data_IF_292551679784
#
_entry.id   IF_292551679784
#
_cell.length_a   1.000
_cell.length_b   1.000
_cell.length_c   1.000
_cell.angle_alpha   90.00
_cell.angle_beta   90.00
_cell.angle_gamma   90.00
#
_symmetry.space_group_name_H-M   'P 1'
#
loop_
_entity.id
_entity.type
_entity.pdbx_description
1 polymer ?
#
# COMPACT_ATOMS: atom_id res chain seq x y z
N UNK A 1 -3.06 -21.79 -1.10
CA UNK A 1 -2.05 -21.44 -0.61
C UNK A 1 -0.56 -20.90 -1.37
N UNK A 2 -0.36 -19.98 -0.65
CA UNK A 2 0.49 -18.54 -0.90
C UNK A 2 1.78 -18.60 -0.13
N UNK A 3 3.33 -18.40 -1.00
CA UNK A 3 3.91 -17.89 -0.23
C UNK A 3 4.19 -16.44 -0.07
N UNK A 4 4.72 -15.91 0.98
CA UNK A 4 4.58 -14.83 1.39
C UNK A 4 5.73 -13.58 0.28
N UNK A 5 6.57 -14.16 -0.11
CA UNK A 5 7.32 -13.33 -1.26
C UNK A 5 6.36 -13.07 -2.86
N UNK A 6 5.63 -13.87 -2.79
CA UNK A 6 4.93 -14.19 -4.07
C UNK A 6 4.45 -12.46 -4.30
N UNK A 7 4.70 -12.30 -5.42
CA UNK A 7 3.99 -10.90 -6.19
C UNK A 7 2.68 -10.64 -6.12
N UNK A 8 2.00 -9.88 -5.55
CA UNK A 8 0.35 -9.49 -5.37
C UNK A 8 0.08 -9.84 -6.65
N UNK A 9 0.51 -8.99 -7.61
CA UNK A 9 -0.08 -9.07 -9.37
C UNK A 9 -0.29 -10.79 -9.62
N UNK A 10 0.91 -11.46 -9.07
CA UNK A 10 0.76 -13.11 -9.76
C UNK A 10 -0.33 -13.31 -9.21
N UNK A 11 -0.77 -13.06 -8.05
CA UNK A 11 -1.70 -13.88 -7.44
C UNK A 11 -3.41 -13.69 -8.04
N UNK A 12 -3.52 -12.64 -8.16
CA UNK A 12 -4.27 -11.51 -8.72
C UNK A 12 -4.34 -12.55 -10.51
N UNK A 13 -3.60 -12.27 -10.63
CA UNK A 13 -4.11 -13.25 -12.29
C UNK A 13 -3.80 -14.76 -12.17
N UNK A 14 -3.25 -15.49 -11.38
CA UNK A 14 -3.39 -16.78 -10.78
C UNK A 14 -4.82 -17.23 -10.63
N UNK A 15 -5.48 -16.01 -9.98
CA UNK A 15 -6.60 -16.38 -9.48
C UNK A 15 -7.38 -16.17 -10.13
N UNK A 16 -7.47 -15.39 -11.63
CA UNK A 16 -8.40 -15.20 -12.60
C UNK A 16 -8.07 -16.16 -14.01
N UNK A 17 -6.79 -16.54 -13.81
CA UNK A 17 -7.08 -18.10 -14.55
C UNK A 17 -7.72 -19.27 -14.16
N UNK A 18 -7.82 -19.67 -12.75
CA UNK A 18 -8.23 -20.11 -12.06
C UNK A 18 -9.96 -19.83 -11.64
N UNK A 19 -10.58 -18.97 -12.10
CA UNK A 19 -12.14 -18.58 -12.02
C UNK A 19 -12.06 -18.43 -10.18
N UNK A 20 -11.05 -17.63 -9.87
CA UNK A 20 -11.47 -17.40 -8.63
C UNK A 20 -11.54 -16.00 -8.08
N UNK A 21 -12.41 -15.24 -8.33
CA UNK A 21 -13.14 -13.71 -7.63
C UNK A 21 -12.38 -13.35 -6.40
N UNK A 22 -12.52 -12.01 -6.19
CA UNK A 22 -12.33 -11.58 -4.73
C UNK A 22 -11.21 -11.13 -4.61
N UNK A 23 -10.05 -11.37 -5.65
CA UNK A 23 -8.36 -11.11 -5.34
C UNK A 23 -8.29 -10.22 -6.73
N UNK A 24 -9.13 -9.45 -7.63
CA UNK A 24 -8.80 -8.82 -8.30
C UNK A 24 -7.94 -7.82 -8.09
N UNK A 25 -8.48 -6.62 -6.88
CA UNK A 25 -7.88 -5.68 -6.11
C UNK A 25 -5.90 -6.03 -6.28
N UNK A 26 -5.59 -6.95 -6.15
CA UNK A 26 -4.28 -6.91 -5.72
C UNK A 26 -3.78 -6.91 -7.25
N UNK A 27 -3.95 -6.96 -8.14
CA UNK A 27 -3.36 -6.44 -9.53
C UNK A 27 -2.93 -4.99 -9.83
N UNK A 28 -3.48 -4.51 -8.86
CA UNK A 28 -3.15 -2.84 -8.45
C UNK A 28 -2.10 -2.59 -7.06
N UNK A 29 -1.71 -3.76 -6.72
CA UNK A 29 -0.75 -3.38 -5.32
C UNK A 29 0.56 -4.04 -6.43
N UNK A 30 1.68 -2.91 -6.49
CA UNK A 30 3.09 -3.44 -6.07
C UNK A 30 3.69 -3.61 -4.60
N UNK A 31 3.48 -5.06 -4.77
CA UNK A 31 4.30 -5.89 -3.39
C UNK A 31 4.00 -6.94 -3.85
N UNK A 32 4.23 -7.57 -1.93
CA UNK A 32 4.41 -8.88 -1.99
C UNK A 32 3.07 -9.35 -0.90
N UNK A 33 2.68 -10.53 -1.18
CA UNK A 33 1.70 -10.61 0.10
C UNK A 33 1.90 -10.88 1.26
N UNK A 34 3.27 -11.35 1.73
CA UNK A 34 3.35 -11.12 3.32
C UNK A 34 3.66 -9.91 3.47
N UNK A 35 4.03 -8.77 2.43
CA UNK A 35 3.49 -7.11 3.16
C UNK A 35 2.51 -6.43 2.96
N UNK A 36 1.67 -7.19 2.37
CA UNK A 36 -0.15 -6.70 1.93
C UNK A 36 -0.62 -7.62 2.84
N UNK A 37 -0.39 -8.03 3.39
CA UNK A 37 -0.64 -8.96 5.15
C UNK A 37 -0.61 -8.03 6.12
N UNK A 38 0.96 -7.63 6.52
CA UNK A 38 1.14 -6.84 7.49
C UNK A 38 0.70 -5.35 6.96
N UNK A 39 0.19 -5.07 6.47
CA UNK A 39 -0.09 -3.83 6.15
C UNK A 39 -1.62 -3.22 5.71
N UNK A 40 -2.38 -4.98 6.05
CA UNK A 40 -3.63 -4.91 5.30
C UNK A 40 -4.03 -4.04 4.41
N UNK A 41 -2.82 -4.26 3.17
CA UNK A 41 -3.03 -3.64 1.80
C UNK A 41 -4.54 -3.44 1.65
N UNK A 42 -4.78 -2.57 0.86
CA UNK A 42 -6.28 -2.29 -0.09
C UNK A 42 -6.37 -1.26 -0.86
N UNK A 43 -7.46 -1.58 -2.18
CA UNK A 43 -7.58 -0.23 -3.28
C UNK A 43 -8.89 -0.44 -3.65
N UNK A 44 -9.65 0.88 -4.10
CA UNK A 44 -11.37 0.57 -4.21
C UNK A 44 -12.26 -0.17 -3.37
N UNK A 45 -12.22 -0.22 -2.29
CA UNK A 45 -13.09 -0.96 -0.95
C UNK A 45 -12.88 -1.71 -0.67
N UNK A 46 -11.33 -2.88 -1.61
CA UNK A 46 -11.02 -4.15 -1.07
C UNK A 46 -9.64 -4.15 -0.35
N UNK A 47 -9.71 -4.84 0.93
CA UNK A 47 -8.52 -5.37 1.08
C UNK A 47 -8.02 -6.41 2.04
N UNK A 48 -6.83 -7.05 2.33
CA UNK A 48 -6.32 -8.36 2.34
C UNK A 48 -7.49 -9.22 3.75
N UNK A 49 -7.58 -8.10 4.81
CA UNK A 49 -8.91 -9.06 5.39
C UNK A 49 -10.12 -9.93 5.09
N UNK A 50 -10.60 -9.04 3.92
CA UNK A 50 -11.36 -9.77 3.28
C UNK A 50 -11.61 -11.46 2.87
N UNK A 51 -9.84 -11.33 2.37
CA UNK A 51 -9.81 -12.67 1.42
C UNK A 51 -8.54 -13.64 2.42
N UNK A 52 -8.36 -13.23 3.23
CA UNK A 52 -7.18 -13.67 4.14
C UNK A 52 -8.22 -15.29 4.79
N UNK A 53 -7.29 -16.18 4.67
CA UNK A 53 -8.31 -17.21 5.99
C UNK A 53 -6.71 -17.73 6.59
N UNK A 54 -5.44 -17.72 6.29
CA UNK A 54 -4.82 -17.87 7.86
C UNK A 54 -3.19 -17.95 7.13
N UNK A 55 -2.38 -17.51 8.12
CA UNK A 55 -0.85 -17.29 7.72
C UNK A 55 -0.27 -18.46 8.62
N UNK A 56 0.96 -18.87 7.95
CA UNK A 56 1.92 -19.48 8.40
C UNK A 56 3.13 -18.20 8.92
N UNK A 57 3.81 -18.40 10.17
CA UNK A 57 4.72 -17.39 10.71
C UNK A 57 5.48 -18.14 11.48
N UNK A 58 7.07 -17.76 11.32
CA UNK A 58 8.13 -18.21 11.93
C UNK A 58 8.39 -16.82 13.00
N UNK A 59 8.32 -17.82 14.32
CA UNK A 59 8.30 -16.67 15.76
C UNK A 59 10.16 -16.58 15.94
N UNK A 60 9.84 -15.30 16.38
CA UNK A 60 11.61 -15.17 17.45
C UNK A 60 12.22 -16.29 17.48
N UNK A 61 11.88 -17.69 18.33
CA UNK A 61 12.71 -18.53 18.69
C UNK A 61 12.59 -19.75 18.10
N UNK A 62 12.20 -19.45 16.06
CA UNK A 62 12.27 -20.55 15.42
C UNK A 62 10.99 -21.56 15.55
N UNK A 63 10.15 -21.26 16.21
CA UNK A 63 8.85 -21.60 16.36
C UNK A 63 8.22 -21.37 15.13
N UNK A 64 7.35 -22.42 14.13
CA UNK A 64 6.70 -22.08 12.89
C UNK A 64 5.02 -22.59 13.95
N UNK A 65 3.98 -21.74 13.31
CA UNK A 65 2.79 -21.20 14.04
C UNK A 65 2.16 -20.97 12.74
N UNK A 66 0.60 -21.76 12.51
CA UNK A 66 -0.88 -20.98 11.54
C UNK A 66 -1.32 -19.94 12.84
N UNK A 67 -1.54 -18.90 12.00
CA UNK A 67 -2.62 -18.06 12.62
C UNK A 67 -4.04 -17.96 11.80
N UNK A 68 -4.89 -17.93 12.03
CA UNK A 68 -5.97 -17.79 11.45
C UNK A 68 -6.27 -15.96 11.35
N UNK A 69 -7.22 -15.89 10.39
CA UNK A 69 -7.53 -14.21 9.94
C UNK A 69 -8.36 -13.90 11.04
N UNK A 70 -9.37 -14.46 11.73
CA UNK A 70 -10.13 -14.17 12.65
C UNK A 70 -9.67 -13.94 14.20
N UNK A 71 -8.55 -14.02 14.09
CA UNK A 71 -8.02 -13.94 15.22
C UNK A 71 -6.52 -13.13 15.43
N UNK A 72 -6.51 -12.38 14.28
CA UNK A 72 -5.86 -11.37 13.45
C UNK A 72 -6.96 -9.52 13.78
N UNK A 73 -6.58 -8.65 14.39
CA UNK A 73 -7.36 -7.38 14.60
C UNK A 73 -6.69 -6.92 13.06
N UNK A 74 -7.46 -6.44 12.45
CA UNK A 74 -7.31 -5.71 11.10
C UNK A 74 -7.88 -4.26 10.97
N UNK A 75 -6.69 -3.22 10.63
CA UNK A 75 -6.96 -1.91 10.53
C UNK A 75 -6.19 -1.25 9.27
N UNK A 76 -6.99 0.06 9.27
CA UNK A 76 -6.28 1.03 8.20
C UNK A 76 -5.39 0.72 8.10
N UNK A 77 -4.34 0.49 6.59
CA UNK A 77 -2.62 0.21 7.10
C UNK A 77 -2.19 -0.49 7.98
N UNK A 78 -2.45 -1.54 8.71
CA UNK A 78 -2.19 -2.31 9.70
C UNK A 78 -2.70 -3.61 10.41
N UNK A 79 -2.05 -4.04 10.99
CA UNK A 79 -2.26 -5.32 11.65
C UNK A 79 -1.88 -5.57 13.28
N UNK A 80 -2.25 -5.76 14.32
CA UNK A 80 -1.90 -6.58 15.30
C UNK A 80 -1.07 -7.52 15.56
N UNK A 81 -0.37 -7.88 14.50
CA UNK A 81 0.90 -8.78 14.21
C UNK A 81 2.05 -8.36 14.74
N UNK A 82 2.45 -9.08 15.78
CA UNK A 82 4.14 -8.94 16.42
C UNK A 82 5.03 -8.25 15.25
N UNK A 83 5.60 -7.49 15.69
CA UNK A 83 6.89 -7.02 14.20
C UNK A 83 7.92 -7.95 14.42
N UNK A 84 8.10 -8.78 14.85
CA UNK A 84 8.70 -10.40 15.22
C UNK A 84 8.62 -11.59 14.23
N UNK A 85 7.50 -10.88 14.25
CA UNK A 85 6.66 -12.31 12.94
C UNK A 85 7.52 -12.32 11.90
N UNK A 86 7.73 -13.53 11.04
CA UNK A 86 8.10 -13.20 9.57
C UNK A 86 6.60 -14.34 8.81
N UNK A 87 6.23 -13.74 8.28
CA UNK A 87 5.44 -14.65 7.27
C UNK A 87 5.74 -15.42 6.37
N UNK A 88 5.69 -16.49 6.06
CA UNK A 88 6.15 -17.61 5.26
C UNK A 88 5.70 -18.09 3.84
N UNK A 89 4.31 -18.17 4.36
CA UNK A 89 3.02 -18.37 3.59
C UNK A 89 1.39 -17.92 3.92
N UNK A 90 0.51 -17.91 3.37
CA UNK A 90 -0.97 -17.67 3.76
C UNK A 90 -1.67 -18.49 2.65
N UNK A 91 -3.10 -19.04 3.44
CA UNK A 91 -3.73 -19.25 2.74
C UNK A 91 -4.72 -17.95 2.53
N UNK A 92 -5.35 -17.95 1.00
CA UNK A 92 -6.63 -17.02 0.79
C UNK A 92 -7.58 -17.49 0.39
N UNK A 93 -9.23 -17.10 0.22
CA UNK A 93 -9.88 -17.00 0.05
C UNK A 93 -10.63 -16.14 -1.18
N UNK A 94 -11.11 -17.10 -2.00
CA UNK A 94 -11.86 -16.36 -3.65
C UNK A 94 -13.09 -16.67 -3.19
N UNK A 95 -14.11 -16.48 -3.95
CA UNK A 95 -15.41 -17.57 -4.95
C UNK A 95 -15.06 -17.31 -6.30
N UNK A 96 -15.51 -18.72 -6.69
CA UNK A 96 -15.89 -19.26 -7.87
C UNK A 96 -17.14 -18.34 -8.69
N UNK A 97 -16.28 -17.92 -9.91
CA UNK A 97 -16.61 -16.83 -10.75
C UNK A 97 -16.56 -17.15 -11.90
N UNK A 98 -17.17 -16.24 -13.36
CA UNK A 98 -16.78 -16.69 -14.40
C UNK A 98 -15.07 -15.61 -14.59
N UNK A 99 -14.34 -16.81 -15.42
CA UNK A 99 -12.91 -15.92 -15.69
C UNK A 99 -12.79 -14.46 -16.72
N UNK A 100 -14.31 -14.33 -17.37
CA UNK A 100 -13.99 -13.08 -18.51
C UNK A 100 -14.73 -11.89 -17.05
N UNK A 101 -15.46 -12.01 -16.11
CA UNK A 101 -15.96 -10.96 -15.45
C UNK A 101 -14.77 -10.61 -14.13
N UNK A 102 -13.89 -11.34 -14.10
CA UNK A 102 -12.44 -11.38 -13.52
C UNK A 102 -11.66 -10.60 -13.86
N UNK A 103 -11.61 -10.90 -15.29
CA UNK A 103 -10.57 -10.30 -15.66
C UNK A 103 -11.04 -8.64 -16.42
N UNK A 104 -12.02 -8.67 -16.86
CA UNK A 104 -12.93 -7.03 -16.94
C UNK A 104 -12.83 -6.24 -16.00
N UNK A 105 -13.32 -7.11 -14.61
CA UNK A 105 -13.13 -5.91 -13.22
C UNK A 105 -11.32 -5.81 -12.90
N UNK A 106 -10.43 -7.08 -13.30
CA UNK A 106 -9.30 -6.48 -12.86
C UNK A 106 -8.52 -5.29 -13.88
N UNK A 107 -9.15 -5.14 -15.09
CA UNK A 107 -8.55 -4.24 -16.02
C UNK A 107 -8.85 -3.39 -16.08
N UNK A 108 -10.48 -2.93 -15.02
CA UNK A 108 -10.93 -1.68 -14.71
C UNK A 108 -10.50 -1.03 -13.70
N UNK A 109 -10.14 -1.86 -13.04
CA UNK A 109 -9.17 -1.56 -11.59
C UNK A 109 -7.75 -0.71 -11.99
N UNK A 110 -6.98 -1.44 -12.79
CA UNK A 110 -6.18 -1.48 -13.33
C UNK A 110 -5.80 0.17 -13.85
N UNK A 111 -6.96 0.01 -14.89
CA UNK A 111 -7.39 1.44 -15.73
C UNK A 111 -7.32 2.72 -15.13
N UNK A 112 -8.32 2.42 -13.60
CA UNK A 112 -8.66 3.54 -12.80
C UNK A 112 -7.35 3.95 -12.26
N UNK A 113 -6.55 2.69 -11.52
CA UNK A 113 -5.25 3.18 -11.33
C UNK A 113 -4.40 3.83 -12.13
N UNK A 114 -3.89 3.62 -13.53
CA UNK A 114 -3.05 4.22 -14.13
C UNK A 114 -3.58 5.85 -14.59
N UNK A 115 -4.94 6.28 -14.45
CA UNK A 115 -5.71 7.46 -14.52
C UNK A 115 -5.30 8.11 -13.58
N UNK A 116 -5.66 7.81 -12.52
CA UNK A 116 -5.60 8.35 -10.88
C UNK A 116 -3.85 8.59 -10.25
N UNK A 117 -2.98 7.60 -10.90
CA UNK A 117 -1.86 7.52 -10.25
C UNK A 117 -0.79 7.87 -10.32
N UNK A 118 0.87 8.45 -10.39
CA UNK A 118 1.70 7.90 -11.63
C UNK A 118 2.75 6.81 -11.79
N UNK A 119 2.40 6.42 -12.71
CA UNK A 119 3.26 5.22 -13.49
C UNK A 119 4.64 5.80 -13.93
N UNK A 120 5.31 4.46 -14.12
CA UNK A 120 6.49 4.66 -14.64
C UNK A 120 7.36 5.90 -14.28
N UNK A 121 7.37 5.95 -13.12
CA UNK A 121 8.14 7.20 -12.81
C UNK A 121 8.67 6.59 -10.90
N UNK A 122 9.51 7.05 -10.39
CA UNK A 122 10.08 6.88 -8.81
C UNK A 122 9.35 7.39 -7.92
N UNK A 123 8.43 6.17 -7.18
CA UNK A 123 8.06 6.76 -6.25
C UNK A 123 7.85 5.58 -5.26
N UNK A 124 7.62 6.46 -3.83
CA UNK A 124 7.24 5.03 -2.67
C UNK A 124 5.55 5.14 -2.62
N UNK A 125 4.73 5.25 -3.83
CA UNK A 125 3.45 5.37 -3.44
C UNK A 125 3.25 6.33 -2.64
N UNK A 126 1.64 6.41 -2.08
CA UNK A 126 0.88 7.36 -1.16
C UNK A 126 1.99 7.43 -0.13
N UNK A 127 2.33 9.12 0.10
CA UNK A 127 3.47 9.11 1.35
C UNK A 127 2.35 9.33 2.64
N UNK A 128 1.80 9.95 2.31
CA UNK A 128 1.09 9.67 4.08
C UNK A 128 -0.48 9.28 3.70
N UNK A 129 -0.78 8.48 4.70
CA UNK A 129 -2.25 7.72 5.14
C UNK A 129 -3.28 8.90 5.15
N UNK A 130 -4.06 8.12 4.55
CA UNK A 130 -5.66 9.31 4.67
C UNK A 130 -6.01 9.39 5.82
N UNK A 131 -6.10 10.86 6.82
CA UNK A 131 -6.77 10.95 7.83
C UNK A 131 -8.11 10.73 7.51
N UNK A 132 -8.81 10.94 8.98
CA UNK A 132 -10.15 10.11 9.20
C UNK A 132 -11.37 10.43 8.58
N UNK A 133 -11.39 11.75 8.79
CA UNK A 133 -12.43 12.45 7.73
C UNK A 133 -12.19 13.18 6.36
N UNK A 134 -10.86 13.41 5.87
CA UNK A 134 -10.06 13.67 5.20
C UNK A 134 -9.13 13.33 4.39
N UNK A 135 -9.28 12.88 2.61
CA UNK A 135 -7.81 12.45 1.93
C UNK A 135 -6.67 13.37 2.18
N UNK A 136 -5.50 12.17 2.28
CA UNK A 136 -4.25 13.31 2.22
C UNK A 136 -3.84 14.02 1.36
N UNK A 137 -4.50 14.01 -0.24
CA UNK A 137 -3.59 14.27 -0.78
C UNK A 137 -4.90 15.51 -1.26
N UNK A 138 -6.02 15.93 -0.20
CA UNK A 138 -7.22 17.17 -0.69
C UNK A 138 -6.49 18.35 0.22
N UNK A 139 -6.13 17.61 1.77
CA UNK A 139 -5.05 18.70 2.57
C UNK A 139 -4.23 19.13 2.00
N UNK A 140 -3.33 18.35 1.34
CA UNK A 140 -1.84 18.88 0.42
C UNK A 140 -2.11 19.98 -0.59
N UNK A 141 -2.79 19.83 -0.99
CA UNK A 141 -3.81 20.87 -2.05
C UNK A 141 -4.35 21.82 -1.45
N UNK A 142 -5.20 21.70 -0.64
CA UNK A 142 -5.71 22.96 -0.02
C UNK A 142 -4.37 23.92 0.87
N UNK A 143 -3.42 22.91 0.88
CA UNK A 143 -2.31 24.20 1.99
C UNK A 143 -1.51 24.35 1.03
N UNK A 144 -1.83 24.55 -0.48
CA UNK A 144 -0.52 25.21 -1.45
C UNK A 144 0.42 24.19 -1.86
N UNK A 145 0.46 22.80 -1.45
CA UNK A 145 1.60 22.01 -1.58
C UNK A 145 2.54 21.33 -2.91
N UNK A 146 1.21 21.61 -3.35
CA UNK A 146 1.40 20.57 -4.77
C UNK A 146 2.28 20.81 -5.64
N UNK A 147 3.17 22.18 -5.26
CA UNK A 147 4.08 22.86 -6.57
C UNK A 147 5.50 22.53 -5.27
N UNK A 148 5.41 21.87 -4.23
CA UNK A 148 6.65 22.31 -3.71
C UNK A 148 7.64 21.14 -3.73
N UNK A 149 8.91 21.58 -3.65
CA UNK A 149 9.94 20.72 -4.55
C UNK A 149 11.28 20.97 -3.49
N UNK A 150 12.33 20.05 -3.50
CA UNK A 150 13.23 20.31 -2.65
C UNK A 150 14.35 19.59 -3.07
N UNK A 151 15.39 20.08 -3.57
CA UNK A 151 16.55 19.69 -4.81
C UNK A 151 15.75 18.96 -5.49
N UNK A 152 16.14 17.52 -5.92
CA UNK A 152 15.37 17.18 -6.87
C UNK A 152 14.10 16.14 -6.75
N UNK A 153 13.61 16.14 -5.45
CA UNK A 153 12.59 15.83 -4.82
C UNK A 153 11.52 16.31 -5.52
N UNK A 154 10.25 15.94 -5.96
CA UNK A 154 8.93 17.15 -6.17
C UNK A 154 7.24 15.84 -5.78
N UNK A 155 6.92 17.22 -5.70
CA UNK A 155 5.28 16.20 -5.67
C UNK A 155 4.87 16.13 -6.97
N UNK A 156 4.62 15.16 -6.66
CA UNK A 156 3.54 14.23 -8.36
C UNK A 156 2.53 15.08 -8.67
N UNK A 157 2.48 15.90 -10.00
CA UNK A 157 1.22 16.94 -10.84
C UNK A 157 0.09 15.92 -10.93
N UNK A 158 0.26 14.45 -11.33
CA UNK A 158 -0.73 13.87 -10.83
C UNK A 158 -1.61 13.44 -10.04
N UNK A 159 -0.75 13.20 -8.40
CA UNK A 159 -1.47 12.85 -7.59
C UNK A 159 -0.46 13.44 -6.30
N UNK A 160 -1.34 14.68 -5.56
CA UNK A 160 -0.43 15.29 -4.46
C UNK A 160 0.32 14.69 -3.62
N UNK A 161 -0.22 13.33 -3.36
CA UNK A 161 0.18 12.46 -2.08
C UNK A 161 1.16 11.37 -2.52
N UNK A 162 1.96 11.73 -3.60
CA UNK A 162 2.58 10.99 -4.28
C UNK A 162 3.96 11.53 -4.44
N UNK A 163 5.43 11.55 -3.84
CA UNK A 163 6.48 12.51 -4.02
C UNK A 163 7.26 11.50 -4.89
N UNK A 164 7.75 12.28 -6.01
CA UNK A 164 8.39 11.60 -6.63
C UNK A 164 10.09 12.27 -6.59
N UNK A 165 11.12 10.98 -7.25
CA UNK A 165 12.67 11.03 -7.71
C UNK A 165 12.77 11.11 -9.18
N UNK A 166 13.17 12.46 -9.33
CA UNK A 166 13.17 12.41 -10.81
C UNK A 166 15.01 11.54 -11.30
N UNK A 167 15.13 10.92 -10.19
CA UNK A 167 16.27 9.75 -10.55
C UNK A 167 17.76 10.55 -10.47
N UNK A 168 17.48 11.32 -9.33
CA UNK A 168 18.55 12.11 -8.82
C UNK A 168 18.35 12.80 -7.32
N UNK A 169 17.23 12.45 -6.97
CA UNK A 169 16.75 13.50 -5.63
C UNK A 169 17.42 12.20 -4.45
N UNK A 170 18.31 12.90 -3.56
CA UNK A 170 18.55 11.71 -2.51
C UNK A 170 17.54 11.61 -1.73
N UNK A 171 17.89 10.40 -0.31
CA UNK A 171 17.06 10.34 1.03
C UNK A 171 16.46 11.55 1.73
N UNK A 172 17.40 12.40 1.72
CA UNK A 172 17.30 13.62 2.79
C UNK A 172 16.32 14.72 1.83
N UNK A 173 16.65 14.85 0.74
CA UNK A 173 15.67 16.00 0.30
C UNK A 173 14.09 15.24 0.11
N UNK A 174 13.98 13.99 -0.13
CA UNK A 174 12.95 13.66 0.03
C UNK A 174 12.31 13.78 1.59
N UNK A 175 13.23 13.72 2.57
CA UNK A 175 12.64 13.56 3.74
C UNK A 175 12.54 15.24 3.99
N UNK A 176 13.24 16.22 3.71
CA UNK A 176 12.83 17.32 3.97
C UNK A 176 11.50 18.18 2.83
N UNK A 177 11.38 17.65 2.02
CA UNK A 177 10.02 17.56 1.34
C UNK A 177 8.86 17.09 2.16
N UNK A 178 9.01 15.60 2.78
CA UNK A 178 8.34 15.14 3.70
C UNK A 178 7.70 16.06 4.69
N UNK A 179 8.90 16.73 5.26
CA UNK A 179 8.71 17.50 6.38
C UNK A 179 8.52 18.95 6.22
N UNK A 180 8.51 19.37 4.83
CA UNK A 180 7.93 20.88 4.67
C UNK A 180 6.55 20.50 4.54
N UNK A 181 6.03 19.78 3.52
CA UNK A 181 4.33 19.54 3.56
C UNK A 181 3.57 19.14 4.69
N UNK A 182 4.26 18.21 6.03
CA UNK A 182 3.63 18.17 6.72
C UNK A 182 3.15 19.54 7.57
N UNK A 183 4.54 19.75 7.86
CA UNK A 183 4.22 21.30 8.62
C UNK A 183 3.54 22.37 8.11
N UNK A 184 3.35 22.68 7.14
CA UNK A 184 2.40 23.46 6.13
C UNK A 184 1.25 22.85 6.24
N UNK A 185 0.59 21.68 5.84
CA UNK A 185 -0.67 21.11 6.32
C UNK A 185 -0.88 21.41 7.50
N UNK A 186 0.24 20.74 8.86
CA UNK A 186 -0.76 21.32 10.09
C UNK A 186 -0.37 22.34 10.45
N UNK A 187 0.09 23.64 10.46
CA UNK A 187 -0.08 25.18 10.00
C UNK A 187 -1.25 25.77 9.44
N UNK A 188 -1.99 25.24 8.28
CA UNK A 188 -3.30 25.88 7.71
C UNK A 188 -4.46 24.57 7.93
N UNK A 189 -4.61 23.71 7.91
CA UNK A 189 -5.89 23.02 8.65
C UNK A 189 -5.61 21.72 9.77
N UNK A 190 -4.58 22.47 10.72
CA UNK A 190 -4.42 21.86 12.12
C UNK A 190 -4.17 20.29 12.34
N UNK A 191 -4.35 19.49 11.19
CA UNK A 191 -3.87 18.48 10.91
C UNK A 191 -2.74 17.67 10.45
N UNK A 192 -2.54 16.85 11.55
CA UNK A 192 -1.20 16.05 11.13
C UNK A 192 -1.47 14.85 10.67
N UNK A 193 -0.41 15.03 9.47
CA UNK A 193 -0.60 13.86 8.50
C UNK A 193 0.83 12.72 9.10
N UNK A 194 0.01 11.59 8.61
CA UNK A 194 0.92 10.40 9.14
C UNK A 194 1.30 9.80 7.74
N UNK A 195 2.50 9.49 8.20
CA UNK A 195 3.23 8.57 7.00
C UNK A 195 2.81 7.29 6.87
N UNK A 196 2.55 7.32 5.41
CA UNK A 196 2.25 5.56 5.11
C UNK A 196 3.53 4.93 4.62
N UNK A 197 4.40 5.41 4.40
CA UNK A 197 5.88 4.91 3.88
C UNK A 197 6.36 4.70 5.22
N UNK A 198 7.57 4.23 5.17
CA UNK A 198 8.96 3.98 6.12
C UNK A 198 10.21 4.01 5.49
N UNK A 199 10.47 4.94 6.68
CA UNK A 199 12.10 5.38 6.48
C UNK A 199 12.80 4.49 6.97
N UNK A 200 13.96 3.97 6.19
CA UNK A 200 14.68 2.91 6.68
C UNK A 200 16.34 3.33 6.81
N UNK A 201 17.19 3.38 7.87
CA UNK A 201 18.49 4.32 7.63
C UNK A 201 18.69 4.06 9.48
N UNK A 202 20.28 4.97 9.01
CA UNK A 202 20.68 5.63 10.55
C UNK A 202 20.90 7.15 10.12
N UNK A 203 20.26 8.00 11.14
CA UNK A 203 20.23 9.37 10.71
C UNK A 203 21.91 9.77 11.11
N UNK A 204 22.14 10.32 9.93
CA UNK A 204 23.69 10.79 10.15
C UNK A 204 23.60 11.85 10.66
#
# INVERSE_FOLDING_TARGET
>A
EVGAATPDKKVADFAMENSVAGLEFLACIPGSIGGAIKMNTGCYGDDISKILHSIKVIQAQGHIKEIFAKDIKFFYRGTNLDKNLIITSAKLIGKESFKQEIEEKQKTLVERKKISQPSQIKTCGSTFKNPKNKKAWELIKESNCEHFVVGNAKISEKHCNFFVNNGKASSKELEELINKVKETVRKKTKTNLELEIKIIGYDN
#
